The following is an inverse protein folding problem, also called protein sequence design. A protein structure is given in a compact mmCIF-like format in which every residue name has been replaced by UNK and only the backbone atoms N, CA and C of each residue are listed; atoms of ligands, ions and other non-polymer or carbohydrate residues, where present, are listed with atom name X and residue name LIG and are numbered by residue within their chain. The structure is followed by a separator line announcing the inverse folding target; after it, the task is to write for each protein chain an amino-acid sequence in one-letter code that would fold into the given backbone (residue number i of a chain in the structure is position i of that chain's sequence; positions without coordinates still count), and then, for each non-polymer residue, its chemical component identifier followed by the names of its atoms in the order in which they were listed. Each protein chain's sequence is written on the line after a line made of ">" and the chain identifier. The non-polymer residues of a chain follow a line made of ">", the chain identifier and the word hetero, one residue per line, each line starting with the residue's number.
data_IF_854528156613
#
_entry.id   IF_854528156613
#
_cell.length_a   1.000
_cell.length_b   1.000
_cell.length_c   1.000
_cell.angle_alpha   90.00
_cell.angle_beta   90.00
_cell.angle_gamma   90.00
#
_symmetry.space_group_name_H-M   'P 1'
#
loop_
_entity.id
_entity.type
_entity.pdbx_description
1 polymer ?
#
# COMPACT_ATOMS: atom_id res chain seq x y z
N UNK A 1 -24.87 45.75 -19.13
CA UNK A 1 -22.99 45.30 -18.29
C UNK A 1 -23.77 44.52 -17.11
N UNK A 2 -22.92 43.24 -17.40
CA UNK A 2 -23.49 42.41 -15.55
C UNK A 2 -23.94 41.16 -16.23
N UNK A 3 -23.10 40.00 -15.99
CA UNK A 3 -23.52 38.57 -16.85
C UNK A 3 -22.00 37.58 -17.36
N UNK A 4 -21.62 38.33 -17.24
CA UNK A 4 -19.86 37.27 -17.56
C UNK A 4 -19.30 36.73 -16.35
N UNK A 5 -19.37 37.15 -15.18
CA UNK A 5 -18.85 36.50 -13.61
C UNK A 5 -19.06 35.18 -13.61
N UNK A 6 -19.88 34.46 -13.83
CA UNK A 6 -19.73 33.06 -13.22
C UNK A 6 -19.80 31.43 -14.15
N UNK A 7 -18.16 31.77 -14.07
CA UNK A 7 -17.80 30.65 -14.98
C UNK A 7 -16.01 30.42 -14.50
N UNK A 8 -16.03 30.32 -13.30
CA UNK A 8 -14.98 30.30 -12.42
C UNK A 8 -14.88 29.58 -11.47
N UNK A 9 -15.51 28.46 -11.25
CA UNK A 9 -15.12 28.17 -9.87
C UNK A 9 -15.06 26.20 -10.45
N UNK A 10 -13.66 25.87 -10.06
CA UNK A 10 -13.47 24.75 -9.92
C UNK A 10 -13.55 23.59 -11.28
N UNK A 11 -12.35 23.51 -12.51
CA UNK A 11 -11.85 22.24 -12.38
C UNK A 11 -11.08 21.49 -11.50
N UNK A 12 -11.73 20.92 -10.87
CA UNK A 12 -11.10 20.30 -10.19
C UNK A 12 -10.65 18.79 -10.84
N UNK A 13 -8.78 19.50 -11.10
CA UNK A 13 -8.16 18.21 -11.98
C UNK A 13 -8.25 16.84 -11.54
N UNK A 14 -9.65 16.50 -12.02
CA UNK A 14 -9.47 14.63 -11.70
C UNK A 14 -8.28 14.44 -11.84
N UNK A 15 -7.62 13.32 -10.87
CA UNK A 15 -6.24 12.81 -10.69
C UNK A 15 -6.96 11.85 -11.93
N UNK A 16 -6.03 11.31 -12.94
CA UNK A 16 -5.77 10.24 -13.79
C UNK A 16 -6.19 9.18 -13.10
N UNK A 17 -6.84 7.83 -14.19
CA UNK A 17 -7.87 6.52 -13.14
C UNK A 17 -6.72 5.80 -12.42
N UNK A 18 -5.27 6.00 -12.73
CA UNK A 18 -4.35 5.49 -12.32
C UNK A 18 -3.71 6.25 -10.75
N UNK A 19 -4.20 7.62 -10.87
CA UNK A 19 -2.88 8.08 -9.75
C UNK A 19 -4.37 8.05 -7.97
N UNK A 20 -4.72 6.84 -8.09
CA UNK A 20 -5.77 7.07 -6.82
C UNK A 20 -4.74 6.70 -5.67
N UNK A 21 -4.78 7.38 -4.47
CA UNK A 21 -4.09 6.73 -3.31
C UNK A 21 -4.85 5.20 -2.69
N UNK A 22 -4.45 4.08 -3.23
CA UNK A 22 -4.73 3.05 -2.48
C UNK A 22 -3.96 2.73 -1.16
N UNK A 23 -4.72 2.86 0.05
CA UNK A 23 -5.07 2.50 1.07
C UNK A 23 -5.02 1.48 1.62
N UNK A 24 -3.56 1.09 3.10
CA UNK A 24 -3.75 -0.58 3.22
C UNK A 24 -4.81 -0.55 2.94
N UNK A 25 -4.37 -2.29 2.17
CA UNK A 25 -5.25 -3.22 1.49
C UNK A 25 -5.56 -4.18 2.87
N UNK A 26 -5.48 -3.92 4.15
CA UNK A 26 -6.11 -4.85 5.17
C UNK A 26 -6.20 -3.97 6.04
N UNK A 27 -7.97 -4.52 6.78
CA UNK A 27 -8.17 -3.69 8.10
C UNK A 27 -7.39 -4.36 9.17
N UNK A 28 -7.43 -3.29 10.04
CA UNK A 28 -6.59 -4.06 11.39
C UNK A 28 -7.64 -5.11 12.22
N UNK A 29 -8.49 -5.11 11.89
CA UNK A 29 -9.28 -6.32 12.36
C UNK A 29 -9.24 -7.40 11.62
N UNK A 30 -9.03 -7.86 10.66
CA UNK A 30 -8.50 -8.44 9.25
C UNK A 30 -7.29 -8.93 10.12
N UNK A 31 -6.80 -7.86 10.50
CA UNK A 31 -4.94 -8.62 10.63
C UNK A 31 -4.80 -8.69 11.97
N UNK A 32 -5.71 -8.71 12.80
CA UNK A 32 -6.19 -9.32 14.42
C UNK A 32 -6.21 -10.57 14.23
N UNK A 33 -7.20 -10.95 13.40
CA UNK A 33 -7.97 -12.11 13.31
C UNK A 33 -7.35 -13.16 12.13
N UNK A 34 -6.57 -12.92 11.13
CA UNK A 34 -5.29 -13.25 10.86
C UNK A 34 -4.52 -13.77 11.80
N UNK A 35 -4.24 -12.80 12.66
CA UNK A 35 -3.09 -13.31 13.65
C UNK A 35 -3.48 -13.97 14.98
N UNK A 36 -4.29 -13.85 15.48
CA UNK A 36 -5.33 -15.24 16.21
C UNK A 36 -4.84 -16.64 15.36
N UNK A 37 -5.23 -16.86 14.51
CA UNK A 37 -5.68 -17.96 13.41
C UNK A 37 -4.18 -18.10 13.63
N UNK A 38 -2.88 -17.73 13.27
CA UNK A 38 -1.24 -18.27 13.10
C UNK A 38 -0.86 -18.57 13.90
N UNK A 39 -0.94 -17.52 15.38
CA UNK A 39 -0.82 -18.21 16.79
C UNK A 39 -1.20 -19.54 17.00
N UNK A 40 -2.71 -19.57 16.88
CA UNK A 40 -3.11 -21.24 16.87
C UNK A 40 -2.75 -22.45 16.31
N UNK A 41 -2.74 -22.54 14.54
CA UNK A 41 -2.33 -22.91 13.94
C UNK A 41 -0.69 -23.58 14.23
N UNK A 42 0.18 -22.18 14.86
CA UNK A 42 1.54 -22.79 15.00
C UNK A 42 1.79 -24.03 16.46
N UNK A 43 0.62 -23.06 17.12
CA UNK A 43 1.07 -23.95 18.44
C UNK A 43 0.35 -24.98 18.78
N UNK A 44 -0.65 -25.32 17.48
CA UNK A 44 -1.30 -27.11 17.90
C UNK A 44 -0.84 -27.90 16.87
N UNK A 45 0.21 -27.16 15.79
CA UNK A 45 0.99 -28.10 15.22
C UNK A 45 2.52 -28.14 16.03
N UNK A 46 2.34 -27.65 16.85
CA UNK A 46 3.56 -27.67 17.66
C UNK A 46 5.05 -27.27 17.04
N UNK A 47 5.04 -26.18 16.08
CA UNK A 47 5.94 -25.67 15.36
C UNK A 47 6.63 -24.41 16.50
N UNK A 48 6.14 -24.04 17.48
CA UNK A 48 6.53 -22.83 18.48
C UNK A 48 5.81 -23.77 19.97
N UNK A 49 7.09 -23.54 20.39
CA UNK A 49 6.42 -23.46 22.33
C UNK A 49 6.87 -22.48 22.77
N UNK A 50 5.90 -21.77 23.33
CA UNK A 50 5.59 -20.86 24.15
C UNK A 50 5.92 -20.55 25.77
N UNK A 51 6.67 -20.09 26.56
CA UNK A 51 6.20 -20.03 27.69
C UNK A 51 5.18 -18.87 28.51
N UNK A 52 5.42 -17.94 27.04
CA UNK A 52 4.53 -16.73 27.38
C UNK A 52 3.06 -16.81 26.93
N UNK A 53 1.99 -15.47 27.42
CA UNK A 53 1.21 -15.76 27.15
C UNK A 53 0.82 -15.21 25.71
N UNK A 54 -0.06 -16.46 25.67
CA UNK A 54 -1.01 -16.55 23.79
C UNK A 54 -1.02 -14.82 23.67
N UNK A 55 -1.60 -14.11 24.02
CA UNK A 55 -1.76 -12.70 23.73
C UNK A 55 -0.08 -11.89 23.50
N UNK A 56 0.64 -12.12 24.27
CA UNK A 56 1.69 -11.54 23.32
C UNK A 56 2.21 -11.71 21.95
N UNK A 57 2.01 -12.80 21.84
CA UNK A 57 2.15 -13.57 20.76
C UNK A 57 1.64 -13.10 19.25
N UNK A 58 0.34 -13.52 19.74
CA UNK A 58 -0.78 -12.51 18.73
C UNK A 58 -0.50 -11.05 18.79
N UNK A 59 0.08 -10.07 19.76
CA UNK A 59 0.64 -8.70 19.08
C UNK A 59 1.68 -8.36 18.87
N UNK A 60 2.42 -9.67 18.67
CA UNK A 60 3.99 -9.30 17.79
C UNK A 60 3.69 -9.63 16.80
N UNK A 61 2.76 -11.16 16.29
CA UNK A 61 2.44 -11.05 14.79
C UNK A 61 1.64 -10.01 14.56
N UNK A 62 0.23 -9.18 15.03
CA UNK A 62 -0.16 -8.03 14.27
C UNK A 62 0.75 -7.10 14.33
N UNK A 63 1.85 -6.91 15.23
CA UNK A 63 3.09 -5.73 14.76
C UNK A 63 3.84 -5.33 13.88
N UNK A 64 4.45 -6.99 13.57
CA UNK A 64 5.41 -6.96 12.43
C UNK A 64 4.30 -6.91 11.00
N UNK A 65 2.92 -7.77 10.67
CA UNK A 65 2.42 -7.59 9.85
C UNK A 65 1.72 -6.14 9.43
N UNK A 66 1.47 -5.30 10.54
CA UNK A 66 0.89 -3.65 10.35
C UNK A 66 2.60 -2.87 9.92
N UNK A 67 3.56 -3.18 10.34
CA UNK A 67 4.66 -2.39 10.25
C UNK A 67 5.40 -2.44 8.59
N UNK A 68 5.20 -4.16 8.01
CA UNK A 68 5.51 -3.98 6.74
C UNK A 68 4.52 -3.68 6.18
N UNK A 69 2.88 -3.47 5.97
CA UNK A 69 2.17 -3.21 5.30
C UNK A 69 2.51 -1.73 5.17
N UNK A 70 2.61 -1.04 6.32
CA UNK A 70 3.33 0.57 6.05
C UNK A 70 4.10 0.75 5.85
N UNK A 71 5.55 -0.53 5.40
CA UNK A 71 6.57 -0.07 4.60
C UNK A 71 6.34 -0.17 2.80
N UNK A 72 5.11 -1.34 2.81
CA UNK A 72 4.49 -1.30 1.20
C UNK A 72 4.11 -0.21 0.98
N UNK A 73 3.47 0.37 1.82
CA UNK A 73 1.72 1.49 1.18
C UNK A 73 2.92 2.80 1.09
N UNK A 74 3.79 3.06 2.09
CA UNK A 74 4.94 4.25 1.98
C UNK A 74 5.23 4.06 0.70
N UNK A 75 6.09 2.71 -0.02
CA UNK A 75 6.82 2.30 -0.84
C UNK A 75 5.81 2.98 -2.20
N UNK A 76 4.79 2.17 -2.04
CA UNK A 76 3.97 2.56 -2.92
C UNK A 76 3.44 3.63 -3.14
N UNK A 77 3.18 4.77 -2.62
CA UNK A 77 2.96 6.38 -2.60
C UNK A 77 4.06 6.79 -3.29
N UNK A 78 5.21 6.30 -2.75
CA UNK A 78 6.35 6.66 -4.01
C UNK A 78 6.48 6.36 -5.16
N UNK A 79 6.67 5.27 -5.62
CA UNK A 79 6.07 4.56 -6.37
C UNK A 79 5.42 5.44 -7.52
N UNK A 80 3.93 5.66 -6.90
CA UNK A 80 3.18 6.71 -7.71
C UNK A 80 3.38 7.79 -7.75
N UNK A 81 4.40 8.36 -7.09
CA UNK A 81 4.74 10.07 -7.12
C UNK A 81 5.48 9.98 -8.75
N UNK A 82 6.38 8.95 -8.34
CA UNK A 82 7.77 8.87 -9.71
C UNK A 82 6.32 8.87 -10.85
N UNK A 83 5.64 7.65 -11.08
CA UNK A 83 4.60 7.82 -12.17
C UNK A 83 3.84 8.68 -12.83
N UNK A 84 3.65 10.03 -11.94
CA UNK A 84 2.92 11.29 -12.11
C UNK A 84 4.14 12.23 -13.17
N UNK A 85 4.80 11.49 -13.62
CA UNK A 85 6.50 12.18 -14.41
C UNK A 85 5.95 11.79 -15.33
N UNK A 86 5.14 10.70 -15.55
CA UNK A 86 5.48 9.41 -16.83
C UNK A 86 3.38 9.82 -17.36
N UNK A 87 2.88 10.75 -16.50
CA UNK A 87 1.36 10.71 -17.05
C UNK A 87 1.01 10.69 -18.42
N UNK A 88 1.71 11.75 -19.10
CA UNK A 88 1.40 11.66 -20.66
C UNK A 88 1.62 10.53 -21.59
N UNK A 89 2.61 10.09 -21.18
CA UNK A 89 2.79 8.55 -21.85
C UNK A 89 2.23 7.26 -21.51
N UNK A 90 1.92 7.41 -20.58
CA UNK A 90 0.57 6.34 -20.12
C UNK A 90 -0.80 6.82 -20.59
N UNK A 91 -1.21 7.86 -20.07
CA UNK A 91 -2.32 8.40 -21.46
C UNK A 91 -2.38 8.35 -23.00
N UNK A 92 -1.27 7.96 -23.36
CA UNK A 92 -1.26 7.74 -25.12
C UNK A 92 -1.14 6.83 -25.30
N UNK A 93 -1.33 5.94 -23.87
CA UNK A 93 -0.80 4.70 -24.47
C UNK A 93 0.31 3.75 -24.85
N UNK A 94 1.70 4.56 -24.45
CA UNK A 94 2.78 4.46 -24.91
C UNK A 94 3.69 3.49 -23.95
N UNK A 95 2.93 3.47 -22.63
CA UNK A 95 3.65 2.95 -21.45
C UNK A 95 2.36 2.32 -20.64
N UNK A 96 2.37 1.13 -20.53
CA UNK A 96 1.31 0.29 -19.62
C UNK A 96 2.11 0.66 -18.00
N UNK A 97 0.95 1.12 -17.50
CA UNK A 97 1.12 1.39 -16.00
C UNK A 97 1.43 0.83 -14.91
N UNK A 98 0.69 -0.47 -14.99
CA UNK A 98 1.14 -1.52 -14.22
C UNK A 98 2.55 -2.16 -14.59
N UNK A 99 3.31 -2.13 -15.19
CA UNK A 99 4.38 -2.62 -15.68
C UNK A 99 5.36 -2.05 -15.12
N UNK A 100 4.72 -0.39 -15.39
CA UNK A 100 6.04 0.61 -14.88
C UNK A 100 6.08 0.67 -13.21
N UNK A 101 4.88 0.24 -12.42
CA UNK A 101 4.65 0.45 -11.37
C UNK A 101 5.39 -0.55 -10.99
N UNK A 102 5.57 -1.67 -10.93
CA UNK A 102 6.08 -2.92 -10.74
C UNK A 102 7.69 -2.79 -11.14
N UNK A 103 7.82 -2.47 -11.87
CA UNK A 103 9.49 -1.87 -12.63
C UNK A 103 10.09 -1.12 -11.51
N UNK A 104 9.30 0.26 -11.20
CA UNK A 104 10.17 1.18 -10.48
C UNK A 104 9.44 1.13 -8.81
N UNK A 105 8.96 -0.06 -8.38
CA UNK A 105 8.59 -0.75 -7.44
C UNK A 105 10.10 -1.67 -7.19
N UNK A 106 10.43 -2.76 -7.76
CA UNK A 106 11.14 -3.34 -7.92
C UNK A 106 12.44 -2.90 -7.66
N UNK A 107 12.56 -1.58 -8.44
CA UNK A 107 13.82 -0.81 -8.38
C UNK A 107 14.03 -0.10 -6.71
N UNK A 108 13.33 0.61 -6.44
CA UNK A 108 13.24 1.32 -5.17
C UNK A 108 13.37 0.09 -4.30
N UNK A 109 13.00 -1.18 -4.24
CA UNK A 109 13.28 -2.09 -3.23
C UNK A 109 14.79 -2.37 -2.85
N UNK A 110 15.35 -2.46 -3.97
CA UNK A 110 16.73 -2.97 -4.57
C UNK A 110 17.43 -1.50 -3.67
N UNK A 111 17.10 -0.75 -4.22
CA UNK A 111 17.97 0.53 -4.15
C UNK A 111 17.92 0.91 -2.46
N UNK A 112 17.00 0.85 -2.06
CA UNK A 112 16.84 1.14 -0.35
C UNK A 112 17.17 -0.14 0.42
N UNK A 113 17.37 -1.64 0.19
CA UNK A 113 17.30 -2.74 0.79
C UNK A 113 16.73 -3.50 0.97
N UNK A 114 15.11 -2.54 0.91
CA UNK A 114 13.49 -3.28 1.57
C UNK A 114 13.75 -4.80 1.32
N UNK A 115 13.18 -4.92 2.80
CA UNK A 115 12.61 -6.77 2.65
C UNK A 115 10.47 -6.77 2.58
N UNK A 116 10.30 -6.87 1.83
CA UNK A 116 8.85 -6.45 1.96
C UNK A 116 8.27 -7.71 0.95
#
# INVERSE_FOLDING_TARGET
>A
MKGAALRAIRSVDTPPPFCYPTAMKLTKERISSLSKILVETLLNEGLISSSSKKELLIGKIESVILDDLQIEDRLNAEVREILKSYEKEIEKGNVDYQKMFQMIKKQLIKDRNLVV
#
